data_IF_392903607345
#
_entry.id   IF_392903607345
#
_cell.length_a   1.000
_cell.length_b   1.000
_cell.length_c   1.000
_cell.angle_alpha   90.00
_cell.angle_beta   90.00
_cell.angle_gamma   90.00
#
_symmetry.space_group_name_H-M   'P 1'
#
loop_
_entity.id
_entity.type
_entity.pdbx_description
1 polymer ?
#
# COMPACT_ATOMS: atom_id res chain seq x y z
N UNK A 1 14.17 13.47 14.96
CA UNK A 1 14.71 11.20 14.97
C UNK A 1 15.87 10.96 14.71
N UNK A 2 15.63 9.92 14.87
CA UNK A 2 16.97 8.90 14.23
C UNK A 2 16.62 8.36 13.01
N UNK A 3 17.31 7.93 12.06
CA UNK A 3 16.88 7.62 10.34
C UNK A 3 16.42 6.49 10.43
N UNK A 4 16.53 5.49 11.45
CA UNK A 4 15.93 4.07 12.21
C UNK A 4 14.67 4.22 12.47
N UNK A 5 14.15 5.43 13.41
CA UNK A 5 12.77 5.53 13.48
C UNK A 5 12.03 5.92 11.91
N UNK A 6 12.78 6.81 11.39
CA UNK A 6 11.91 7.36 10.37
C UNK A 6 11.99 5.99 9.05
N UNK A 7 13.25 5.49 8.97
CA UNK A 7 12.68 4.23 7.98
C UNK A 7 11.52 2.79 8.53
N UNK A 8 11.77 2.67 10.09
CA UNK A 8 10.30 2.22 10.61
C UNK A 8 8.86 2.39 10.48
N UNK A 9 8.97 3.51 10.59
CA UNK A 9 7.95 4.87 10.50
C UNK A 9 7.15 4.60 8.75
N UNK A 10 8.52 4.43 7.68
CA UNK A 10 8.04 4.41 6.40
C UNK A 10 7.68 2.85 6.38
N UNK A 11 8.20 1.58 6.85
CA UNK A 11 8.12 0.91 6.19
C UNK A 11 6.37 0.62 7.57
N UNK A 12 5.97 0.94 8.38
CA UNK A 12 4.78 0.95 8.77
C UNK A 12 3.64 1.38 8.01
N UNK A 13 3.71 2.80 7.85
CA UNK A 13 2.84 3.24 6.51
C UNK A 13 2.92 2.84 5.26
N UNK A 14 3.67 1.70 4.90
CA UNK A 14 3.74 0.87 3.79
C UNK A 14 2.93 -0.29 4.22
N UNK A 15 2.92 -0.74 5.47
CA UNK A 15 2.13 -1.63 5.62
C UNK A 15 0.34 -1.50 5.71
N UNK A 16 0.27 -0.21 6.18
CA UNK A 16 -1.11 0.05 6.61
C UNK A 16 -1.36 0.62 5.12
N UNK A 17 -1.06 1.68 4.38
CA UNK A 17 -1.69 1.90 3.38
C UNK A 17 -2.25 0.72 1.91
N UNK A 18 -0.97 -0.71 2.11
CA UNK A 18 -1.49 -1.96 1.33
C UNK A 18 -2.82 -2.53 2.18
N UNK A 19 -2.71 -2.89 3.42
CA UNK A 19 -3.81 -3.84 4.07
C UNK A 19 -5.04 -2.97 4.15
N UNK A 20 -5.11 -1.55 3.96
CA UNK A 20 -6.42 -0.84 4.37
C UNK A 20 -6.71 -0.27 3.31
N UNK A 21 -5.97 -0.59 1.74
CA UNK A 21 -6.19 0.04 0.50
C UNK A 21 -6.08 1.43 0.71
N UNK A 22 -5.82 2.54 1.27
CA UNK A 22 -5.82 3.86 1.71
C UNK A 22 -4.73 4.78 0.77
N UNK A 23 -5.37 4.90 -0.32
CA UNK A 23 -4.76 6.12 -1.11
C UNK A 23 -3.35 7.16 -0.80
N UNK A 24 -3.99 7.97 0.63
CA UNK A 24 -3.29 8.60 1.08
C UNK A 24 -1.96 8.52 1.93
N UNK A 25 -2.66 7.07 2.49
CA UNK A 25 -0.81 6.74 2.94
C UNK A 25 -0.32 6.57 2.10
N UNK A 26 -0.82 5.58 0.73
CA UNK A 26 -0.09 4.73 -0.58
C UNK A 26 1.09 6.13 -0.84
N UNK A 27 0.29 7.64 -1.73
CA UNK A 27 0.38 8.32 -2.11
C UNK A 27 1.67 9.24 -0.67
N UNK A 28 1.57 8.92 0.14
CA UNK A 28 2.77 9.72 1.15
C UNK A 28 4.12 8.63 0.86
N UNK A 29 3.86 7.23 0.54
CA UNK A 29 5.63 6.09 1.05
C UNK A 29 5.43 6.06 -0.43
N UNK A 30 5.34 6.26 -1.31
CA UNK A 30 5.43 5.66 -2.64
C UNK A 30 6.12 6.94 -3.51
N UNK A 31 7.62 7.10 -4.31
CA UNK A 31 7.61 8.32 -4.99
C UNK A 31 6.79 7.94 -6.51
N UNK A 32 6.52 8.93 -7.25
CA UNK A 32 5.82 9.01 -8.64
C UNK A 32 6.45 8.35 -9.85
N UNK A 33 7.97 8.25 -9.06
CA UNK A 33 8.74 7.47 -10.57
C UNK A 33 8.54 6.10 -10.08
N UNK A 34 8.57 5.65 -9.05
CA UNK A 34 9.27 4.17 -8.79
C UNK A 34 8.16 3.22 -9.50
N UNK A 35 8.04 1.96 -9.37
CA UNK A 35 8.04 0.78 -10.16
C UNK A 35 7.60 -0.45 -9.47
N UNK A 36 6.56 -1.14 -9.69
CA UNK A 36 6.62 -2.36 -8.70
C UNK A 36 7.09 -3.24 -9.78
N UNK A 37 7.81 -4.31 -9.38
CA UNK A 37 8.31 -5.26 -10.39
C UNK A 37 8.15 -6.64 -9.89
N UNK A 38 7.16 -7.70 -10.59
CA UNK A 38 6.81 -8.72 -10.15
C UNK A 38 7.10 -9.91 -11.57
N UNK A 39 7.60 -10.89 -11.03
CA UNK A 39 7.59 -12.34 -11.95
C UNK A 39 6.76 -13.51 -11.95
N UNK A 40 6.16 -13.71 -12.96
CA UNK A 40 5.20 -14.84 -13.13
C UNK A 40 5.64 -15.73 -14.29
N UNK A 41 5.43 -16.44 -14.39
CA UNK A 41 5.19 -17.77 -15.31
C UNK A 41 6.52 -17.27 -16.33
N UNK A 42 7.58 -17.07 -15.71
CA UNK A 42 8.89 -16.37 -16.30
C UNK A 42 9.35 -15.41 -17.32
N UNK A 43 8.15 -14.93 -16.91
CA UNK A 43 7.99 -12.70 -17.43
C UNK A 43 7.98 -12.01 -16.34
N UNK A 44 8.95 -10.90 -16.29
CA UNK A 44 9.17 -9.85 -15.70
C UNK A 44 8.12 -8.85 -16.21
N UNK A 45 7.22 -8.43 -15.08
CA UNK A 45 5.82 -7.24 -15.02
C UNK A 45 6.61 -6.01 -14.50
N UNK A 46 6.12 -4.80 -14.75
CA UNK A 46 7.22 -3.94 -14.41
C UNK A 46 5.71 -2.68 -14.56
N UNK A 47 5.68 -2.66 -13.27
CA UNK A 47 4.16 -1.29 -12.91
C UNK A 47 4.30 -0.17 -12.88
N UNK A 48 4.20 1.03 -13.40
CA UNK A 48 4.53 2.07 -12.72
C UNK A 48 3.57 2.30 -11.83
N UNK A 49 4.29 2.90 -10.99
CA UNK A 49 3.66 3.24 -9.77
C UNK A 49 1.59 3.62 -9.90
N UNK A 50 1.69 4.84 -10.71
CA UNK A 50 0.36 4.99 -11.15
C UNK A 50 -0.60 3.98 -11.57
N UNK A 51 0.00 2.87 -11.98
CA UNK A 51 -0.69 2.26 -12.78
C UNK A 51 -1.16 0.86 -11.24
N UNK A 52 -0.02 0.52 -10.85
CA UNK A 52 -0.15 -0.36 -9.90
C UNK A 52 -1.44 0.34 -8.55
N UNK A 53 -1.32 1.98 -8.59
CA UNK A 53 -2.48 3.10 -7.60
C UNK A 53 -3.57 2.47 -8.06
N UNK A 54 -4.14 2.53 -8.98
CA UNK A 54 -5.65 2.04 -9.66
C UNK A 54 -6.05 0.59 -9.65
N UNK A 55 -4.67 0.01 -9.22
CA UNK A 55 -5.00 -1.56 -8.56
C UNK A 55 -5.48 -0.87 -7.25
N UNK A 56 -4.92 -0.78 -6.36
CA UNK A 56 -5.00 -0.70 -5.02
C UNK A 56 -6.70 0.08 -4.62
N UNK A 57 -6.83 1.26 -5.91
CA UNK A 57 -7.85 1.66 -5.71
C UNK A 57 -9.54 1.01 -5.86
N UNK A 58 -8.92 -0.56 -6.52
CA UNK A 58 -10.65 -1.33 -6.55
C UNK A 58 -10.14 -2.29 -6.05
N UNK A 59 -9.29 -2.45 -5.14
CA UNK A 59 -9.14 -3.69 -4.40
C UNK A 59 -10.07 -3.76 -3.15
N UNK A 60 -10.86 -5.04 -3.31
CA UNK A 60 -11.41 -4.98 -2.22
C UNK A 60 -11.17 -5.58 -0.60
N UNK A 61 -11.24 -5.10 0.66
CA UNK A 61 -10.84 -4.87 1.43
C UNK A 61 -10.94 -6.39 2.66
N UNK A 62 -10.12 -6.98 2.66
CA UNK A 62 -10.60 -8.36 3.08
C UNK A 62 -11.69 -8.51 4.42
N UNK A 63 -12.63 -9.32 3.82
CA UNK A 63 -13.60 -9.04 5.36
C UNK A 63 -13.33 -9.29 6.93
N UNK A 64 -11.93 -9.53 7.73
CA UNK A 64 -11.62 -9.27 8.74
C UNK A 64 -11.59 -7.81 8.66
N UNK A 65 -10.68 -6.96 8.05
CA UNK A 65 -10.56 -5.88 8.19
C UNK A 65 -11.66 -4.55 8.18
N UNK A 66 -12.94 -5.11 7.30
CA UNK A 66 -14.51 -4.59 7.48
C UNK A 66 -14.99 -4.93 8.87
N UNK A 67 -14.52 -5.51 9.15
CA UNK A 67 -15.20 -6.51 10.61
C UNK A 67 -14.71 -4.90 11.99
N UNK A 68 -13.17 -4.55 11.88
CA UNK A 68 -13.14 -3.61 12.40
C UNK A 68 -13.48 -2.20 12.15
N UNK A 69 -13.66 -2.29 10.92
CA UNK A 69 -13.96 -0.38 10.99
C UNK A 69 -15.41 -0.13 11.33
N UNK A 70 -16.40 -1.36 11.66
CA UNK A 70 -17.85 -0.87 11.87
C UNK A 70 -17.81 -0.84 13.75
N UNK A 71 -16.40 -1.39 14.35
CA UNK A 71 -17.00 -1.58 15.57
C UNK A 71 -15.79 -0.24 15.81
N UNK A 72 -15.49 0.58 15.58
CA UNK A 72 -15.17 2.00 15.63
C UNK A 72 -15.57 2.76 15.34
N UNK A 73 -17.36 3.07 15.24
CA UNK A 73 -18.19 3.81 15.63
C UNK A 73 -18.89 4.17 16.79
N UNK A 74 -19.25 4.87 17.68
CA UNK A 74 -19.74 5.09 19.29
C UNK A 74 -20.30 4.42 19.46
#
# INVERSE_FOLDING_TARGET
MSRDTDLLDAIQTYFDALYACDLSLFDRIFHPACSLFDADEGAVAVDPIADYRQVIAKRKLPLAARRNAKTRSF
#
